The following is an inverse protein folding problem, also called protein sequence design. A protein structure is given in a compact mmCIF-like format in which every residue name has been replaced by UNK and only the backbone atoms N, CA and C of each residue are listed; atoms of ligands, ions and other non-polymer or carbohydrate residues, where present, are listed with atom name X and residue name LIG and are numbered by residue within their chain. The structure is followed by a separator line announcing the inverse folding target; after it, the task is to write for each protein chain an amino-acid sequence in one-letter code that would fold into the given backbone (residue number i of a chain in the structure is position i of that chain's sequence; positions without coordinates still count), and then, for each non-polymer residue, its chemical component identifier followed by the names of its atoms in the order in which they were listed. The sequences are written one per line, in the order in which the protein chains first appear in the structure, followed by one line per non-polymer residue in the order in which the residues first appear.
data_IF_813932678626
#
_entry.id   IF_813932678626
#
_cell.length_a   1.000
_cell.length_b   1.000
_cell.length_c   1.000
_cell.angle_alpha   90.00
_cell.angle_beta   90.00
_cell.angle_gamma   90.00
#
_symmetry.space_group_name_H-M   'P 1'
#
loop_
_entity.id
_entity.type
_entity.pdbx_description
1 polymer ?
#
# COMPACT_ATOMS: atom_id res chain seq x y z
N UNK A 1 12.18 14.13 -1.04
CA UNK A 1 11.72 12.69 -1.04
C UNK A 1 10.74 12.45 0.42
N UNK A 2 9.83 11.38 -0.28
CA UNK A 2 9.40 11.09 1.32
C UNK A 2 9.13 9.33 0.70
N UNK A 3 9.39 8.16 2.20
CA UNK A 3 9.15 7.27 1.85
C UNK A 3 8.53 6.46 3.13
N UNK A 4 8.26 5.17 2.61
CA UNK A 4 7.55 4.16 3.64
C UNK A 4 8.45 2.68 3.63
N UNK A 5 9.61 3.29 4.25
CA UNK A 5 10.61 2.20 4.52
C UNK A 5 9.76 0.44 5.36
N UNK A 6 8.42 0.79 5.95
CA UNK A 6 7.93 -0.76 6.47
C UNK A 6 6.94 -1.02 5.69
N UNK A 7 6.39 -0.47 4.28
CA UNK A 7 5.46 -0.98 3.40
C UNK A 7 5.47 -2.25 3.48
N UNK A 8 4.33 -2.85 4.05
CA UNK A 8 3.81 -4.30 3.65
C UNK A 8 4.48 -4.97 4.99
N UNK A 9 5.10 -4.26 6.02
CA UNK A 9 5.50 -5.01 7.15
C UNK A 9 3.85 -4.74 8.37
N UNK A 10 3.40 -3.78 8.26
CA UNK A 10 1.85 -3.43 8.66
C UNK A 10 0.73 -3.89 8.18
N UNK A 11 -0.44 -5.01 8.33
CA UNK A 11 -1.44 -4.98 8.04
C UNK A 11 -1.44 -6.09 6.57
N UNK A 12 -2.19 -6.30 6.36
CA UNK A 12 -2.50 -6.97 4.72
C UNK A 12 -2.87 -6.04 3.46
N UNK A 13 -3.41 -6.57 2.31
CA UNK A 13 -3.70 -5.89 1.21
C UNK A 13 -4.34 -4.51 1.56
N UNK A 14 -5.26 -4.50 1.83
CA UNK A 14 -6.16 -3.21 2.34
C UNK A 14 -5.16 -2.13 2.92
N UNK A 15 -4.75 -2.54 3.67
CA UNK A 15 -3.73 -1.79 4.73
C UNK A 15 -2.45 -1.15 3.86
N UNK A 16 -1.65 -2.20 3.74
CA UNK A 16 -0.62 -1.72 2.04
C UNK A 16 -1.22 -0.90 1.24
N UNK A 17 -2.52 -1.30 0.80
CA UNK A 17 -3.07 -0.26 -0.59
C UNK A 17 -2.97 1.31 0.28
N UNK A 18 -3.87 1.16 1.38
CA UNK A 18 -4.00 2.76 1.99
C UNK A 18 -2.66 3.20 2.35
N UNK A 19 -1.83 2.52 2.72
CA UNK A 19 -0.33 3.07 3.07
C UNK A 19 0.70 3.55 1.87
N UNK A 20 0.06 2.98 0.66
CA UNK A 20 1.20 3.09 -0.45
C UNK A 20 0.02 4.63 -1.13
N UNK A 21 -0.88 4.22 -1.32
CA UNK A 21 -2.25 5.03 -1.65
C UNK A 21 -1.76 6.79 -1.15
N UNK A 22 -1.33 6.63 0.22
CA UNK A 22 -1.26 7.93 1.17
C UNK A 22 -0.01 8.21 1.26
N UNK A 23 0.84 7.75 0.91
CA UNK A 23 2.49 8.03 0.84
C UNK A 23 2.39 8.64 -0.81
N UNK A 24 1.74 8.38 -1.89
CA UNK A 24 1.72 9.26 -3.41
C UNK A 24 0.53 10.50 -3.22
N UNK A 25 -0.15 10.25 -2.34
CA UNK A 25 -1.45 11.57 -1.92
C UNK A 25 -0.29 12.38 -1.26
N UNK A 26 0.08 12.45 -0.35
CA UNK A 26 1.01 13.03 0.38
C UNK A 26 2.35 13.63 -0.52
N UNK A 27 2.64 12.99 -1.12
CA UNK A 27 4.05 13.60 -1.83
C UNK A 27 3.62 14.10 -3.14
N UNK A 28 2.37 14.01 -3.36
CA UNK A 28 1.75 14.41 -4.80
C UNK A 28 1.54 16.14 -4.22
N UNK A 29 0.75 16.50 -2.99
CA UNK A 29 0.52 17.47 -2.26
C UNK A 29 1.50 18.37 -2.05
N UNK A 30 2.74 17.92 -1.54
CA UNK A 30 3.95 18.84 -1.09
C UNK A 30 5.03 18.71 -2.41
N UNK A 31 4.71 18.20 -3.57
CA UNK A 31 5.41 18.28 -4.44
C UNK A 31 6.83 17.64 -4.21
N UNK A 32 6.49 16.51 -3.88
CA UNK A 32 7.81 15.73 -3.22
C UNK A 32 7.88 14.50 -4.13
N UNK A 33 9.20 13.76 -4.42
CA UNK A 33 9.19 12.29 -4.85
C UNK A 33 8.97 11.76 -3.47
N UNK A 34 8.98 10.09 -4.01
CA UNK A 34 8.75 9.01 -3.01
C UNK A 34 9.35 7.78 -3.10
N UNK A 35 9.56 7.37 -2.58
CA UNK A 35 10.19 5.76 -2.48
C UNK A 35 9.21 4.51 -1.29
N UNK A 36 9.65 3.38 -2.17
CA UNK A 36 9.07 2.36 -1.48
C UNK A 36 10.10 0.98 -1.81
N UNK A 37 10.38 0.16 -0.48
CA UNK A 37 11.06 -0.91 -0.98
C UNK A 37 10.40 -1.77 -1.45
N UNK A 38 11.61 -2.12 -2.27
CA UNK A 38 11.70 -3.28 -3.76
C UNK A 38 11.44 -4.85 -2.88
N UNK A 39 9.89 -5.04 -3.26
CA UNK A 39 9.38 -6.51 -2.45
C UNK A 39 8.79 -7.61 -3.91
N UNK A 40 9.49 -7.18 -4.99
CA UNK A 40 9.37 -8.03 -6.72
C UNK A 40 10.02 -8.92 -6.25
N UNK A 41 11.02 -9.66 -5.58
CA UNK A 41 11.72 -10.76 -5.24
C UNK A 41 11.03 -11.07 -3.95
N UNK A 42 10.69 -10.68 -3.35
CA UNK A 42 10.14 -11.28 -1.81
C UNK A 42 9.04 -11.05 -1.58
N UNK A 43 8.27 -11.71 -1.39
CA UNK A 43 6.44 -12.15 -1.11
C UNK A 43 6.58 -12.22 0.05
N UNK A 44 6.89 -12.79 0.75
CA UNK A 44 7.14 -12.21 2.59
C UNK A 44 8.60 -12.33 3.59
N UNK A 45 7.99 -11.31 4.82
CA UNK A 45 9.62 -11.61 5.85
C UNK A 45 9.09 -11.90 7.01
N UNK A 46 9.52 -11.70 7.58
CA UNK A 46 9.03 -12.14 9.39
C UNK A 46 9.42 -10.70 10.42
N UNK A 47 8.79 -10.56 11.23
CA UNK A 47 8.56 -9.66 12.40
C UNK A 47 8.10 -10.25 13.64
N UNK A 48 8.73 -9.88 14.77
CA UNK A 48 8.85 -10.16 16.10
C UNK A 48 7.56 -9.20 16.30
N UNK A 49 6.40 -10.21 17.08
CA UNK A 49 5.53 -9.57 18.18
C UNK A 49 5.43 -9.90 19.37
N UNK A 50 6.22 -9.17 20.43
CA UNK A 50 6.25 -9.96 21.21
C UNK A 50 7.73 -11.29 21.02
N UNK A 51 7.13 -12.55 21.58
CA UNK A 51 7.81 -13.78 21.28
C UNK A 51 6.93 -14.25 20.26
N UNK A 52 6.25 -14.09 19.31
CA UNK A 52 5.86 -14.66 18.38
C UNK A 52 6.57 -14.23 17.18
N UNK A 53 7.09 -14.95 16.22
CA UNK A 53 7.46 -14.34 14.98
C UNK A 53 5.46 -14.55 13.65
N UNK A 54 5.86 -13.21 13.30
CA UNK A 54 5.00 -13.22 12.57
C UNK A 54 4.90 -13.17 10.96
N UNK A 55 4.69 -13.34 10.26
CA UNK A 55 5.12 -13.76 8.59
C UNK A 55 4.13 -12.45 8.06
N UNK A 56 4.62 -11.66 7.58
CA UNK A 56 3.95 -10.81 6.47
C UNK A 56 3.61 -11.55 5.35
N UNK A 57 3.25 -10.73 4.32
CA UNK A 57 2.96 -11.30 3.27
C UNK A 57 3.28 -9.53 2.31
N UNK A 58 4.11 -9.27 1.24
CA UNK A 58 4.07 -8.30 0.16
C UNK A 58 3.13 -8.44 -0.55
N UNK A 59 2.10 -7.53 -0.44
CA UNK A 59 0.95 -7.71 -1.50
C UNK A 59 0.54 -6.80 -2.77
N UNK A 60 1.34 -5.63 -2.73
CA UNK A 60 1.09 -4.68 -3.59
C UNK A 60 1.91 -5.30 -5.08
N UNK A 61 3.34 -5.35 -5.00
CA UNK A 61 3.68 -5.35 -6.13
C UNK A 61 3.66 -6.55 -6.84
N UNK A 62 3.17 -7.80 -6.11
CA UNK A 62 2.87 -9.15 -6.31
C UNK A 62 1.07 -9.20 -6.88
N UNK A 63 -0.29 -8.00 -7.00
CA UNK A 63 -0.73 -8.31 -7.46
C UNK A 63 -1.26 -7.27 -8.23
N UNK A 64 -0.50 -6.28 -7.95
CA UNK A 64 -0.98 -5.38 -9.11
C UNK A 64 0.42 -4.61 -9.96
N UNK A 65 0.10 -3.70 -11.42
CA UNK A 65 0.84 -3.06 -12.05
C UNK A 65 2.15 -2.17 -11.54
N UNK A 66 1.47 -1.25 -10.69
CA UNK A 66 2.39 -0.18 -9.96
C UNK A 66 3.08 0.47 -11.55
N UNK A 67 2.09 0.79 -12.43
CA UNK A 67 2.47 1.60 -13.79
C UNK A 67 3.34 2.95 -13.47
N UNK A 68 2.91 3.94 -12.12
CA UNK A 68 3.65 4.86 -11.81
C UNK A 68 4.52 4.85 -11.26
N UNK A 69 4.94 3.90 -10.56
CA UNK A 69 5.69 3.44 -9.84
C UNK A 69 7.73 3.81 -10.22
N UNK A 70 7.38 3.36 -11.21
CA UNK A 70 8.76 3.33 -11.83
C UNK A 70 10.36 2.42 -11.64
N UNK A 71 10.88 3.30 -11.26
CA UNK A 71 12.56 3.13 -10.70
C UNK A 71 12.64 3.70 -9.00
N UNK A 72 11.05 4.38 -8.11
CA UNK A 72 10.90 4.70 -7.27
C UNK A 72 11.37 3.34 -6.14
N UNK A 73 12.13 2.81 -6.13
CA UNK A 73 12.50 1.75 -5.49
C UNK A 73 13.51 2.38 -4.48
N UNK A 74 13.54 2.15 -3.26
CA UNK A 74 14.78 2.76 -2.25
C UNK A 74 13.98 2.61 -0.41
N UNK A 75 14.60 3.01 0.24
CA UNK A 75 14.84 3.13 1.49
C UNK A 75 15.01 4.98 2.20
N UNK A 76 14.51 5.27 2.92
CA UNK A 76 14.51 6.63 3.17
C UNK A 76 15.65 6.03 4.59
N UNK A 77 17.25 6.87 3.82
CA UNK A 77 18.70 6.69 5.38
C UNK A 77 18.98 7.82 6.27
N UNK A 78 18.81 7.33 7.09
CA UNK A 78 18.88 8.87 8.09
C UNK A 78 18.00 10.22 8.24
N UNK A 79 16.68 9.85 7.73
CA UNK A 79 15.86 10.94 7.58
C UNK A 79 14.83 10.65 8.79
N UNK A 80 13.63 11.83 8.98
CA UNK A 80 13.02 11.53 9.87
C UNK A 80 12.55 10.37 10.08
N UNK A 81 11.96 9.71 11.50
CA UNK A 81 10.66 8.82 11.30
C UNK A 81 9.45 9.56 11.99
N UNK A 82 8.03 9.69 11.11
CA UNK A 82 6.70 9.92 11.59
C UNK A 82 6.10 8.92 11.86
N UNK A 83 5.96 8.31 12.98
CA UNK A 83 4.85 7.37 13.46
C UNK A 83 3.10 8.34 13.31
N UNK A 84 2.77 7.95 13.03
CA UNK A 84 0.99 8.16 12.62
C UNK A 84 0.38 6.60 13.57
N UNK A 85 -0.06 7.33 14.75
CA UNK A 85 -0.77 5.93 15.84
C UNK A 85 -2.35 6.17 15.28
N UNK A 86 -3.17 7.04 14.88
CA UNK A 86 -4.29 7.27 14.82
C UNK A 86 -4.80 7.17 13.67
N UNK A 87 -5.76 6.31 13.09
CA UNK A 87 -6.21 5.69 11.93
C UNK A 87 -6.99 7.20 11.16
N UNK A 88 -7.31 8.41 11.58
CA UNK A 88 -7.73 9.57 11.29
C UNK A 88 -6.84 10.57 10.92
N UNK A 89 -7.83 11.51 9.86
CA UNK A 89 -6.33 12.21 8.96
C UNK A 89 -5.69 13.51 9.51
N UNK A 90 -4.94 13.32 10.11
CA UNK A 90 -3.87 13.94 9.80
C UNK A 90 -3.07 15.08 9.01
N UNK A 91 -4.05 16.42 9.09
CA UNK A 91 -4.06 17.73 8.18
C UNK A 91 -2.51 18.44 8.06
N UNK A 92 -2.36 18.04 9.48
CA UNK A 92 -0.94 18.60 9.63
C UNK A 92 0.25 17.96 8.73
N UNK A 93 0.56 16.67 8.34
CA UNK A 93 1.17 15.69 8.36
C UNK A 93 0.89 16.07 7.00
N UNK A 94 -0.31 15.64 6.53
CA UNK A 94 -0.84 16.14 4.99
C UNK A 94 0.20 17.32 4.28
N UNK A 95 -0.22 18.45 4.67
CA UNK A 95 0.41 20.02 4.51
C UNK A 95 1.52 19.95 4.62
N UNK A 96 2.51 19.60 5.45
CA UNK A 96 3.66 20.03 6.12
C UNK A 96 4.82 19.01 6.72
N UNK A 97 4.57 17.40 6.16
CA UNK A 97 5.56 16.38 6.16
C UNK A 97 6.98 16.87 5.67
N UNK A 98 7.66 16.69 6.64
CA UNK A 98 9.21 17.55 6.34
C UNK A 98 9.80 16.65 5.15
N UNK A 99 10.47 16.86 4.42
CA UNK A 99 11.04 16.28 3.36
C UNK A 99 12.40 15.41 3.85
N UNK A 100 12.76 14.01 3.39
CA UNK A 100 13.38 13.74 4.07
C UNK A 100 13.19 12.53 5.26
N UNK A 101 11.63 12.06 5.28
CA UNK A 101 11.13 11.53 6.13
C UNK A 101 10.72 10.03 5.60
N UNK A 102 10.57 9.22 6.24
CA UNK A 102 9.72 7.88 6.55
C UNK A 102 8.70 7.56 7.33
N UNK A 103 7.69 7.15 7.01
CA UNK A 103 6.11 6.91 7.48
C UNK A 103 5.90 6.37 7.80
N UNK A 104 5.29 6.11 9.02
CA UNK A 104 4.96 4.60 9.75
C UNK A 104 3.48 4.69 10.21
N UNK A 105 2.39 3.92 10.01
CA UNK A 105 1.42 4.04 10.06
C UNK A 105 0.22 2.83 9.44
N UNK A 106 -0.90 3.13 9.50
CA UNK A 106 -2.25 2.86 8.42
C UNK A 106 -2.94 3.24 7.40
N UNK A 107 -2.81 4.82 8.10
CA UNK A 107 -3.13 5.85 6.86
C UNK A 107 -4.34 5.55 6.42
N UNK A 108 -5.18 4.95 7.49
CA UNK A 108 -7.02 4.48 7.17
C UNK A 108 -7.73 5.66 6.42
N UNK A 109 -7.12 6.62 5.80
CA UNK A 109 -8.77 7.63 5.59
C UNK A 109 -7.89 8.29 4.25
N UNK A 110 -9.05 8.04 3.48
CA UNK A 110 -9.21 8.71 2.08
C UNK A 110 -8.38 10.17 1.97
N UNK A 111 -8.83 10.69 2.61
CA UNK A 111 -8.51 11.89 2.60
C UNK A 111 -7.05 13.05 2.23
N UNK A 112 -5.67 11.42 2.38
CA UNK A 112 -4.64 11.54 2.32
C UNK A 112 -4.23 11.26 0.35
N UNK A 113 -5.11 10.83 -0.43
CA UNK A 113 -5.25 10.11 -1.67
C UNK A 113 -5.91 10.71 -2.55
N UNK A 114 -6.88 11.73 -2.05
CA UNK A 114 -8.21 12.32 -3.07
C UNK A 114 -7.61 12.23 -4.42
N UNK A 115 -6.47 13.46 -4.13
CA UNK A 115 -5.56 14.38 -5.04
C UNK A 115 -5.43 13.26 -5.53
N UNK A 116 -5.03 12.07 -5.81
CA UNK A 116 -4.15 10.95 -6.40
C UNK A 116 -4.47 10.25 -7.34
N UNK A 117 -6.15 9.89 -7.18
CA UNK A 117 -7.16 9.43 -7.86
C UNK A 117 -6.52 8.38 -9.38
N UNK A 118 -5.84 9.22 -9.96
CA UNK A 118 -5.79 9.10 -11.39
C UNK A 118 -4.52 8.28 -11.23
N UNK A 119 -3.30 8.47 -10.67
CA UNK A 119 -2.01 7.86 -10.77
C UNK A 119 -2.29 6.46 -10.00
N UNK A 120 -3.28 6.41 -8.75
CA UNK A 120 -3.32 5.10 -8.31
C UNK A 120 -4.73 4.24 -9.13
N UNK A 121 -5.30 4.76 -9.57
CA UNK A 121 -6.03 4.04 -10.60
C UNK A 121 -5.26 3.16 -11.54
N UNK A 122 -4.10 3.69 -12.31
CA UNK A 122 -2.94 3.34 -13.15
C UNK A 122 -2.00 2.27 -12.36
N UNK A 123 -2.06 2.57 -11.26
CA UNK A 123 -0.93 1.51 -10.17
C UNK A 123 -1.54 0.20 -9.95
N UNK A 124 -2.99 0.49 -9.30
CA UNK A 124 -3.70 -0.76 -8.55
C UNK A 124 -4.76 -1.71 -10.11
N UNK A 125 -4.35 -1.71 -11.08
CA UNK A 125 -4.39 -2.71 -12.11
C UNK A 125 -3.93 -3.77 -11.70
N UNK A 126 -5.05 -4.83 -11.78
CA UNK A 126 -4.82 -5.81 -11.42
C UNK A 126 -4.12 -6.53 -12.62
N UNK A 127 -2.72 -7.82 -11.90
CA UNK A 127 -1.70 -8.67 -12.92
C UNK A 127 -2.35 -9.41 -14.07
N UNK A 128 -2.43 -9.66 -15.16
CA UNK A 128 -3.29 -10.23 -16.11
C UNK A 128 -3.44 -11.77 -16.06
N UNK A 129 -2.33 -12.34 -14.87
CA UNK A 129 -3.01 -13.65 -14.78
C UNK A 129 -3.18 -13.88 -13.77
N UNK A 130 -3.30 -13.14 -12.56
CA UNK A 130 -4.43 -13.22 -11.61
C UNK A 130 -6.11 -12.37 -12.29
N UNK A 131 -6.12 -11.54 -12.48
CA UNK A 131 -7.55 -11.23 -13.47
C UNK A 131 -7.91 -12.03 -14.18
N UNK A 132 -7.24 -13.15 -15.32
CA UNK A 132 -7.31 -14.04 -15.94
C UNK A 132 -8.17 -15.33 -15.36
N UNK A 133 -7.50 -15.71 -14.17
CA UNK A 133 -7.46 -16.75 -13.01
C UNK A 133 -9.02 -15.97 -12.56
N UNK A 134 -9.69 -15.25 -12.03
CA UNK A 134 -10.46 -14.56 -11.50
C UNK A 134 -11.93 -14.71 -12.75
N UNK A 135 -11.25 -14.35 -14.13
CA UNK A 135 -12.43 -14.23 -14.54
C UNK A 135 -13.04 -15.60 -14.95
N UNK A 136 -11.92 -16.92 -15.07
CA UNK A 136 -12.45 -18.36 -15.50
C UNK A 136 -13.37 -18.70 -14.19
N UNK A 137 -12.93 -18.46 -13.09
CA UNK A 137 -13.52 -18.61 -12.02
C UNK A 137 -15.15 -18.40 -12.30
N UNK A 138 -15.02 -16.88 -12.26
CA UNK A 138 -16.81 -16.12 -12.73
C UNK A 138 -17.06 -17.22 -14.06
N UNK A 139 -16.25 -16.93 -14.81
CA UNK A 139 -17.07 -17.83 -16.12
C UNK A 139 -17.87 -19.25 -15.74
N UNK A 140 -16.77 -19.59 -15.05
CA UNK A 140 -17.14 -22.06 -14.75
C UNK A 140 -18.40 -21.91 -13.85
N UNK A 141 -18.39 -20.58 -12.77
CA UNK A 141 -18.81 -20.93 -12.03
C UNK A 141 -20.48 -19.98 -11.67
N UNK A 142 -20.51 -19.36 -12.95
CA UNK A 142 -21.68 -18.14 -13.31
C UNK A 142 -23.00 -18.30 -12.85
N UNK A 143 -23.70 -17.63 -11.73
CA UNK A 143 -25.51 -17.90 -12.14
C UNK A 143 -25.98 -16.77 -12.40
N UNK A 144 -27.35 -17.03 -12.30
CA UNK A 144 -28.08 -15.57 -12.71
C UNK A 144 -27.88 -14.68 -12.00
N UNK A 145 -27.97 -14.82 -10.46
CA UNK A 145 -27.71 -14.02 -9.51
C UNK A 145 -26.66 -14.47 -8.09
N UNK A 146 -25.59 -13.58 -8.62
CA UNK A 146 -24.39 -14.37 -8.06
C UNK A 146 -24.24 -13.39 -6.54
N UNK A 147 -24.49 -14.48 -5.63
CA UNK A 147 -23.91 -13.38 -4.35
C UNK A 147 -22.96 -13.87 -3.83
N UNK A 148 -22.02 -12.83 -3.13
CA UNK A 148 -20.48 -13.54 -2.72
C UNK A 148 -20.67 -12.77 -1.09
N UNK A 149 -20.39 -13.76 -0.11
CA UNK A 149 -20.08 -13.70 1.28
C UNK A 149 -18.71 -13.59 1.77
N UNK A 150 -18.06 -12.48 2.27
CA UNK A 150 -16.91 -12.50 2.82
C UNK A 150 -16.83 -12.57 4.05
N UNK A 151 -15.59 -14.10 4.15
CA UNK A 151 -16.03 -14.58 6.04
C UNK A 151 -14.47 -14.02 6.68
N UNK A 152 -14.04 -12.88 7.31
CA UNK A 152 -13.08 -12.96 8.12
C UNK A 152 -12.90 -13.89 9.76
N UNK A 153 -12.05 -14.57 9.55
CA UNK A 153 -11.71 -15.58 10.73
C UNK A 153 -10.01 -14.99 11.20
N UNK A 154 -10.62 -14.50 12.47
CA UNK A 154 -9.90 -14.04 13.01
C UNK A 154 -8.06 -14.43 13.31
#
# INVERSE_FOLDING_TARGET
MIGMNALGSNGRLGNQMFQYASLVGIAKNLGYDYCIPDHSKVTWFDRMEGDEIITQHHQLQHLFEMNNLGDRFGLIEGGNEIHLEQAEFCKELFDECPHNSTLYGYFESYHYFENAEEELRKDFVIRDHILSAAEKFHKDNKTDHPACISVRRG
#
